data_IF_284085792193
#
_entry.id   IF_284085792193
#
_cell.length_a   1.000
_cell.length_b   1.000
_cell.length_c   1.000
_cell.angle_alpha   90.00
_cell.angle_beta   90.00
_cell.angle_gamma   90.00
#
_symmetry.space_group_name_H-M   'P 1'
#
loop_
_entity.id
_entity.type
_entity.pdbx_description
1 polymer ?
#
# COMPACT_ATOMS: atom_id res chain seq x y z
N UNK A 1 5.60 -7.16 -25.67
CA UNK A 1 5.07 -7.31 -24.45
C UNK A 1 3.44 -7.97 -24.56
N UNK A 2 2.96 -7.89 -25.48
CA UNK A 2 1.23 -8.00 -25.53
C UNK A 2 1.18 -9.85 -25.93
N UNK A 3 2.41 -10.08 -26.68
CA UNK A 3 2.06 -11.55 -27.53
C UNK A 3 2.47 -12.49 -26.09
N UNK A 4 3.05 -12.14 -25.20
CA UNK A 4 3.62 -13.16 -23.89
C UNK A 4 2.28 -13.02 -23.03
N UNK A 5 1.35 -12.14 -22.86
CA UNK A 5 0.42 -12.50 -21.70
C UNK A 5 -0.63 -12.81 -22.50
N UNK A 6 -1.16 -13.15 -24.00
CA UNK A 6 -1.78 -14.25 -24.45
C UNK A 6 -1.71 -15.24 -24.39
N UNK A 7 -0.50 -15.84 -24.66
CA UNK A 7 -0.04 -16.83 -24.61
C UNK A 7 0.22 -17.71 -23.20
N UNK A 8 0.42 -16.81 -22.26
CA UNK A 8 0.21 -17.12 -20.68
C UNK A 8 -1.29 -17.58 -20.60
N UNK A 9 -2.30 -16.81 -20.46
CA UNK A 9 -3.09 -16.54 -20.68
C UNK A 9 -3.88 -17.94 -21.22
N UNK A 10 -3.67 -18.33 -22.27
CA UNK A 10 -4.63 -19.93 -23.33
C UNK A 10 -3.55 -20.95 -22.79
N UNK A 11 -3.04 -20.73 -21.84
CA UNK A 11 -2.20 -22.05 -21.01
C UNK A 11 -2.99 -22.18 -19.75
N UNK A 12 -3.01 -21.16 -19.54
CA UNK A 12 -4.46 -21.13 -17.94
C UNK A 12 -5.45 -21.33 -18.38
N UNK A 13 -6.28 -20.92 -19.44
CA UNK A 13 -7.11 -21.72 -19.56
C UNK A 13 -7.42 -23.28 -20.12
N UNK A 14 -6.33 -23.90 -20.55
CA UNK A 14 -6.38 -25.05 -20.71
C UNK A 14 -6.11 -26.12 -19.90
N UNK A 15 -4.94 -25.28 -18.62
CA UNK A 15 -4.71 -26.10 -17.50
C UNK A 15 -5.69 -26.17 -16.79
N UNK A 16 -6.91 -24.80 -16.73
CA UNK A 16 -7.96 -24.79 -15.93
C UNK A 16 -8.98 -25.77 -16.58
N UNK A 17 -9.52 -25.66 -17.80
CA UNK A 17 -10.31 -26.45 -18.72
C UNK A 17 -9.70 -28.01 -18.19
N UNK A 18 -8.50 -27.83 -18.52
CA UNK A 18 -7.74 -30.03 -18.24
C UNK A 18 -8.49 -30.44 -16.74
N UNK A 19 -8.05 -29.39 -15.81
CA UNK A 19 -8.28 -30.12 -14.22
C UNK A 19 -9.30 -30.41 -14.07
N UNK A 20 -10.06 -29.18 -14.25
CA UNK A 20 -11.37 -29.47 -14.35
C UNK A 20 -12.37 -30.91 -14.86
N UNK A 21 -11.70 -30.98 -15.88
CA UNK A 21 -12.50 -32.65 -16.65
C UNK A 21 -12.01 -33.67 -16.17
N UNK A 22 -10.64 -33.62 -15.61
CA UNK A 22 -10.30 -34.98 -14.78
C UNK A 22 -10.10 -35.23 -14.04
N UNK A 23 -10.59 -34.69 -12.95
CA UNK A 23 -10.96 -34.41 -11.66
C UNK A 23 -12.41 -34.40 -11.17
N UNK A 24 -13.55 -34.61 -12.32
CA UNK A 24 -14.56 -34.66 -11.58
C UNK A 24 -15.54 -33.47 -10.58
N UNK A 25 -14.84 -32.13 -10.30
CA UNK A 25 -15.33 -31.81 -8.80
C UNK A 25 -16.02 -30.68 -9.40
N UNK A 26 -16.91 -30.36 -8.44
CA UNK A 26 -18.06 -29.77 -8.06
C UNK A 26 -17.73 -28.60 -8.51
N UNK A 27 -18.89 -27.51 -8.86
CA UNK A 27 -18.78 -26.06 -9.90
C UNK A 27 -17.94 -25.13 -8.01
N UNK A 28 -16.45 -24.84 -8.65
CA UNK A 28 -15.66 -24.02 -8.02
C UNK A 28 -15.00 -23.21 -8.95
N UNK A 29 -15.46 -21.52 -8.19
CA UNK A 29 -15.02 -20.74 -9.13
C UNK A 29 -13.78 -20.12 -8.91
N UNK A 30 -12.80 -20.26 -9.68
CA UNK A 30 -11.41 -19.72 -9.63
C UNK A 30 -11.14 -18.35 -9.67
N UNK A 31 -12.06 -17.76 -10.11
CA UNK A 31 -12.51 -16.45 -9.84
C UNK A 31 -12.95 -15.79 -8.35
N UNK A 32 -13.92 -16.46 -7.83
CA UNK A 32 -14.30 -16.58 -6.72
C UNK A 32 -13.15 -16.35 -5.57
N UNK A 33 -12.53 -17.44 -5.86
CA UNK A 33 -11.39 -17.65 -5.27
C UNK A 33 -10.07 -16.60 -4.99
N UNK A 34 -9.53 -15.83 -6.52
CA UNK A 34 -8.62 -14.88 -6.19
C UNK A 34 -9.18 -13.81 -5.69
N UNK A 35 -10.31 -13.49 -6.10
CA UNK A 35 -10.94 -12.80 -5.32
C UNK A 35 -11.34 -12.01 -3.82
N UNK A 36 -11.28 -13.66 -3.15
CA UNK A 36 -11.55 -13.60 -1.90
C UNK A 36 -9.78 -13.15 -1.76
N UNK A 37 -9.16 -14.03 -2.24
CA UNK A 37 -7.33 -13.62 -1.67
C UNK A 37 -7.15 -12.41 -2.14
N UNK A 38 -7.68 -11.56 -3.02
CA UNK A 38 -6.82 -10.13 -3.34
C UNK A 38 -7.71 -9.21 -2.24
N UNK A 39 -8.98 -9.51 -1.83
CA UNK A 39 -9.62 -8.77 -1.04
C UNK A 39 -8.79 -9.02 0.37
N UNK A 40 -8.84 -10.16 1.02
CA UNK A 40 -7.95 -10.69 2.28
C UNK A 40 -6.61 -10.01 2.46
N UNK A 41 -5.59 -9.84 0.91
CA UNK A 41 -4.44 -8.87 0.73
C UNK A 41 -4.80 -7.59 1.37
N UNK A 42 -5.42 -6.93 0.77
CA UNK A 42 -6.03 -5.54 1.02
C UNK A 42 -5.94 -5.44 2.27
N UNK A 43 -6.94 -6.42 2.72
CA UNK A 43 -7.66 -5.76 4.45
C UNK A 43 -6.52 -5.93 5.43
N UNK A 44 -5.73 -7.05 5.14
CA UNK A 44 -4.20 -7.04 5.92
C UNK A 44 -3.51 -6.02 5.78
N UNK A 45 -3.60 -5.19 4.68
CA UNK A 45 -2.96 -4.04 4.51
C UNK A 45 -3.05 -2.97 5.36
N UNK A 46 -4.79 -2.58 5.24
CA UNK A 46 -5.35 -1.56 5.67
C UNK A 46 -5.48 -2.02 7.33
N UNK A 47 -5.39 -3.37 7.93
CA UNK A 47 -5.07 -3.56 9.35
C UNK A 47 -4.31 -2.94 10.19
N UNK A 48 -3.06 -3.36 9.27
CA UNK A 48 -1.55 -3.22 9.41
C UNK A 48 -1.19 -1.39 9.29
N UNK A 49 -1.62 -0.83 8.91
CA UNK A 49 -1.51 0.42 8.54
C UNK A 49 -2.32 1.45 9.58
N UNK A 50 -3.69 0.63 10.09
CA UNK A 50 -4.43 1.08 11.01
C UNK A 50 -3.57 1.04 12.32
N UNK A 51 -3.16 0.03 12.62
CA UNK A 51 -2.75 -0.61 13.79
C UNK A 51 -1.10 0.31 14.10
N UNK A 52 -0.51 0.50 13.37
CA UNK A 52 0.48 1.15 13.49
C UNK A 52 0.71 2.56 13.71
N UNK A 53 -0.68 3.13 12.94
CA UNK A 53 -0.76 4.67 13.02
C UNK A 53 -1.88 4.94 14.45
N UNK A 54 -2.41 3.80 15.18
CA UNK A 54 -3.09 3.71 16.42
C UNK A 54 -1.74 3.62 17.29
N UNK A 55 -0.69 3.11 17.13
CA UNK A 55 0.03 2.97 18.04
C UNK A 55 1.17 4.12 18.59
N UNK A 56 1.00 4.54 16.74
CA UNK A 56 1.61 6.15 17.24
C UNK A 56 1.14 6.97 17.88
N UNK A 57 0.00 7.10 17.92
CA UNK A 57 -0.84 8.20 18.12
C UNK A 57 -1.22 7.98 19.76
N UNK A 58 -1.09 6.47 20.02
CA UNK A 58 -1.28 6.27 21.65
C UNK A 58 0.10 6.45 22.19
N UNK A 59 1.16 6.75 21.62
CA UNK A 59 2.38 7.46 22.19
C UNK A 59 2.63 8.73 22.17
N UNK A 60 1.60 9.57 21.35
CA UNK A 60 1.76 11.30 21.13
C UNK A 60 2.49 11.40 19.84
N UNK A 61 2.87 10.65 18.89
CA UNK A 61 3.85 10.79 17.69
C UNK A 61 2.93 11.42 16.64
N UNK A 62 3.21 12.57 16.00
CA UNK A 62 2.61 13.50 14.54
C UNK A 62 2.85 12.61 13.53
N UNK A 63 3.83 11.32 13.47
CA UNK A 63 4.28 10.63 12.35
C UNK A 63 4.83 9.33 12.68
N UNK A 64 4.22 8.72 11.92
CA UNK A 64 4.80 7.10 11.43
C UNK A 64 5.86 6.83 9.93
N UNK A 65 6.75 6.45 10.24
CA UNK A 65 7.25 6.05 9.01
C UNK A 65 7.85 4.68 8.83
N UNK A 66 6.85 3.72 7.84
CA UNK A 66 7.15 2.11 7.61
C UNK A 66 7.25 1.40 6.13
N UNK A 67 7.88 0.29 6.44
CA UNK A 67 8.20 -0.13 5.54
C UNK A 67 7.22 -1.75 5.17
N UNK A 68 8.44 -2.60 4.61
CA UNK A 68 7.46 -4.02 4.50
C UNK A 68 6.51 -4.35 3.39
N UNK A 69 5.69 -3.59 3.65
CA UNK A 69 4.56 -3.77 2.66
C UNK A 69 4.83 -3.36 1.20
N UNK A 70 6.04 -2.51 0.69
CA UNK A 70 6.57 -2.38 -0.51
C UNK A 70 5.38 -1.27 -1.44
N UNK A 71 4.27 -1.05 -0.52
CA UNK A 71 3.63 0.20 -1.08
C UNK A 71 3.94 1.61 -0.66
N UNK A 72 4.48 2.45 -1.24
CA UNK A 72 4.48 3.91 -1.51
C UNK A 72 3.09 4.50 -1.03
N UNK A 73 3.09 5.21 -0.08
CA UNK A 73 1.87 5.61 0.79
C UNK A 73 2.35 7.10 1.26
N UNK A 74 1.52 8.15 1.56
CA UNK A 74 1.63 8.94 2.20
C UNK A 74 0.33 9.44 2.44
N UNK A 75 -0.13 9.47 3.86
CA UNK A 75 -1.44 9.89 4.38
C UNK A 75 -1.69 10.10 5.96
N UNK A 76 -2.87 10.90 6.09
CA UNK A 76 -3.37 11.22 7.37
C UNK A 76 -4.39 9.81 7.71
N UNK A 77 -4.14 9.53 8.89
CA UNK A 77 -4.80 8.11 9.30
C UNK A 77 -5.14 8.68 11.22
N UNK A 78 -6.40 9.11 11.82
CA UNK A 78 -6.64 9.49 12.48
C UNK A 78 -5.65 10.35 13.73
N UNK A 79 -5.19 11.50 12.69
CA UNK A 79 -4.58 12.65 12.97
C UNK A 79 -3.09 12.20 13.26
N UNK A 80 -2.38 11.16 12.36
CA UNK A 80 -1.01 10.72 12.50
C UNK A 80 -0.72 10.52 11.23
N UNK A 81 0.38 11.50 10.68
CA UNK A 81 1.07 11.37 9.31
C UNK A 81 1.48 9.59 9.27
N UNK A 82 1.01 8.89 8.33
CA UNK A 82 1.60 7.42 7.87
C UNK A 82 2.22 8.08 6.47
N UNK A 83 3.51 7.05 6.83
CA UNK A 83 4.56 6.89 5.31
C UNK A 83 5.07 5.95 5.21
N UNK A 84 4.98 5.50 4.00
CA UNK A 84 6.20 4.41 3.36
C UNK A 84 6.27 4.53 2.48
N UNK A 85 7.60 4.11 2.29
CA UNK A 85 8.76 4.80 1.70
C UNK A 85 8.77 3.65 -0.10
N UNK A 86 7.84 2.58 0.17
CA UNK A 86 7.77 1.07 -0.79
C UNK A 86 9.26 0.27 -1.35
N UNK A 87 9.38 0.17 -2.23
CA UNK A 87 10.41 -0.46 -2.52
C UNK A 87 11.24 0.30 -4.28
N UNK A 88 12.17 -0.48 -3.60
CA UNK A 88 13.52 0.00 -5.12
C UNK A 88 13.09 -0.78 -6.29
N UNK A 89 12.11 -1.72 -6.63
CA UNK A 89 11.64 -2.84 -7.35
C UNK A 89 10.36 -2.53 -8.10
N UNK A 90 9.13 -1.95 -8.02
CA UNK A 90 8.11 -1.98 -8.04
C UNK A 90 8.01 -0.35 -8.24
N UNK A 91 7.93 0.31 -6.85
CA UNK A 91 7.53 1.85 -6.69
C UNK A 91 8.60 2.93 -7.23
N UNK A 92 9.80 2.46 -7.12
CA UNK A 92 10.98 2.92 -6.82
C UNK A 92 11.05 4.66 -6.39
N UNK A 93 10.36 4.84 -4.81
CA UNK A 93 10.35 5.97 -4.44
C UNK A 93 10.92 5.94 -3.52
N UNK A 94 10.91 6.96 -2.93
CA UNK A 94 12.52 7.58 -1.52
C UNK A 94 11.35 8.34 -1.06
N UNK A 95 11.30 8.58 0.33
CA UNK A 95 10.85 9.50 1.12
C UNK A 95 11.89 10.48 1.83
N UNK A 96 11.69 11.55 1.53
CA UNK A 96 12.52 12.64 1.69
C UNK A 96 11.93 13.74 3.31
N UNK A 97 12.59 13.91 4.02
CA UNK A 97 11.97 15.46 4.62
C UNK A 97 13.18 16.73 4.15
N UNK A 98 12.59 17.39 3.99
CA UNK A 98 12.87 18.98 3.80
C UNK A 98 13.16 19.67 4.92
N UNK A 99 14.07 20.76 5.21
CA UNK A 99 14.80 21.43 5.98
C UNK A 99 13.50 22.35 7.02
N UNK A 100 12.85 22.20 6.33
CA UNK A 100 10.70 22.92 7.00
C UNK A 100 10.55 21.65 7.50
N UNK A 101 11.11 20.49 7.69
CA UNK A 101 10.28 19.48 8.23
C UNK A 101 9.14 18.77 8.03
N UNK A 102 8.85 19.23 6.03
CA UNK A 102 7.47 18.27 5.36
C UNK A 102 8.52 17.23 4.92
N UNK A 103 7.67 16.45 4.76
CA UNK A 103 7.61 14.97 4.32
C UNK A 103 6.68 14.86 2.84
N UNK A 104 7.75 14.30 2.14
CA UNK A 104 7.44 14.01 0.60
C UNK A 104 7.98 12.57 0.06
N UNK A 105 7.08 11.85 -0.87
CA UNK A 105 7.28 10.76 -1.63
C UNK A 105 7.89 11.25 -3.02
N UNK A 106 9.07 10.83 -3.33
CA UNK A 106 9.90 11.14 -4.68
C UNK A 106 9.78 9.86 -5.45
N UNK A 107 9.15 9.92 -7.02
CA UNK A 107 9.20 8.86 -7.53
C UNK A 107 10.65 8.82 -8.75
N UNK A 108 11.59 7.99 -8.65
CA UNK A 108 12.48 8.05 -9.32
C UNK A 108 12.16 7.87 -10.78
N UNK A 109 11.23 7.19 -11.50
CA UNK A 109 10.77 6.78 -12.60
C UNK A 109 9.84 8.07 -13.17
N UNK A 110 9.20 8.73 -12.41
CA UNK A 110 8.63 9.87 -12.92
C UNK A 110 9.68 10.95 -12.69
N UNK A 111 10.11 11.39 -14.17
CA UNK A 111 10.77 12.77 -14.19
C UNK A 111 9.71 13.69 -13.90
N UNK A 112 10.17 13.87 -11.90
CA UNK A 112 9.44 15.86 -12.04
C UNK A 112 7.96 15.57 -11.62
N UNK A 113 7.59 14.76 -10.51
CA UNK A 113 6.19 15.05 -10.34
C UNK A 113 6.20 14.65 -8.57
N UNK A 114 6.34 15.83 -7.88
CA UNK A 114 6.11 15.62 -6.15
C UNK A 114 4.98 15.26 -6.42
N UNK A 115 4.84 13.92 -5.71
CA UNK A 115 3.07 13.29 -5.49
C UNK A 115 3.04 13.65 -4.36
N UNK A 116 2.47 14.87 -3.46
CA UNK A 116 2.13 14.89 -2.24
C UNK A 116 2.67 15.57 -1.60
N UNK A 117 2.56 16.34 -1.05
CA UNK A 117 3.22 17.21 0.83
C UNK A 117 1.96 17.06 1.63
N UNK A 118 2.50 16.41 2.61
CA UNK A 118 1.95 16.40 3.42
C UNK A 118 2.36 17.49 4.53
N UNK A 119 1.45 19.04 5.18
CA UNK A 119 1.53 20.46 5.63
C UNK A 119 1.60 19.63 7.38
N UNK A 120 2.61 19.50 7.86
CA UNK A 120 2.46 18.60 9.68
C UNK A 120 1.99 20.42 10.20
N UNK A 121 0.50 20.82 10.24
CA UNK A 121 0.41 22.08 10.46
C UNK A 121 0.45 21.52 12.51
N UNK A 122 1.22 22.89 13.11
CA UNK A 122 1.09 23.16 14.34
C UNK A 122 0.54 22.67 15.26
N UNK A 123 0.09 21.85 16.12
CA UNK A 123 -0.81 21.49 16.91
C UNK A 123 -0.12 21.02 18.65
N UNK A 124 0.68 22.83 18.55
CA UNK A 124 1.15 23.10 20.12
C UNK A 124 0.96 24.28 20.37
N UNK A 125 -0.31 25.03 20.48
CA UNK A 125 -0.63 25.71 21.36
C UNK A 125 -1.82 26.59 22.18
N UNK A 126 -2.15 25.98 23.34
CA UNK A 126 -3.76 26.11 24.01
C UNK A 126 -4.25 25.61 24.65
N UNK A 127 -3.93 24.73 26.03
CA UNK A 127 -4.00 25.39 27.43
C UNK A 127 -3.96 24.88 28.19
N UNK A 128 -2.82 25.62 28.82
CA UNK A 128 -2.58 25.36 30.10
C UNK A 128 -2.63 27.02 30.84
N UNK A 129 -4.00 27.29 31.19
CA UNK A 129 -3.71 28.28 32.43
C UNK A 129 -4.89 28.07 33.22
N UNK A 130 -4.15 27.99 34.47
CA UNK A 130 -5.04 27.96 35.94
C UNK A 130 -5.58 29.20 36.13
#
# INVERSE_FOLDING_TARGET
LGSIGYDVLMIFHRMHDGIRKTFGLPYWSLTKYVKSRVKNAVKHVQRYTETVASDARVHGFDAVICGHIHQAELKQINGVLYCNDGDWVESCTALVESNSGSLELVHWRAQHQVAGSAIVEEALVGEKAA
#
